data_IF_990561119409
#
_entry.id   IF_990561119409
#
_cell.length_a   1.000
_cell.length_b   1.000
_cell.length_c   1.000
_cell.angle_alpha   90.00
_cell.angle_beta   90.00
_cell.angle_gamma   90.00
#
_symmetry.space_group_name_H-M   'P 1'
#
loop_
_entity.id
_entity.type
_entity.pdbx_description
1 polymer ?
#
# COMPACT_ATOMS: atom_id res chain seq x y z
N UNK A 1 -9.24 5.04 19.08
CA UNK A 1 -10.56 5.25 18.78
C UNK A 1 -11.29 3.79 19.04
N UNK A 2 -12.54 3.50 18.72
CA UNK A 2 -13.06 2.60 19.45
C UNK A 2 -13.14 1.34 18.63
N UNK A 3 -12.63 -0.06 18.99
CA UNK A 3 -13.29 -0.87 18.44
C UNK A 3 -14.03 -1.60 19.26
N UNK A 4 -15.61 -1.12 19.22
CA UNK A 4 -16.44 -1.06 19.98
C UNK A 4 -17.83 -2.20 19.40
N UNK A 5 -18.23 -1.36 18.24
CA UNK A 5 -18.75 -2.19 17.32
C UNK A 5 -18.42 -3.12 16.12
N UNK A 6 -19.34 -3.97 15.48
CA UNK A 6 -19.06 -4.37 14.42
C UNK A 6 -18.56 -3.73 12.90
N UNK A 7 -19.63 -2.01 13.47
CA UNK A 7 -19.04 -1.50 12.19
C UNK A 7 -17.55 -0.92 11.96
N UNK A 8 -17.16 -0.72 13.50
CA UNK A 8 -15.34 -0.37 13.36
C UNK A 8 -14.89 -1.80 12.85
N UNK A 9 -15.22 -3.00 13.38
CA UNK A 9 -14.42 -4.01 12.86
C UNK A 9 -14.21 -3.74 11.10
N UNK A 10 -14.91 -3.50 10.76
CA UNK A 10 -15.76 -4.17 9.25
C UNK A 10 -14.87 -2.75 8.70
N UNK A 11 -14.82 -1.50 9.08
CA UNK A 11 -13.94 -0.28 8.88
C UNK A 11 -12.63 -1.14 8.69
N UNK A 12 -12.22 -1.23 10.11
CA UNK A 12 -10.09 -2.24 9.99
C UNK A 12 -10.02 -2.71 9.19
N UNK A 13 -11.08 -3.69 8.51
CA UNK A 13 -10.83 -4.85 7.59
C UNK A 13 -10.83 -4.33 6.22
N UNK A 14 -11.35 -3.36 6.04
CA UNK A 14 -11.46 -1.91 4.88
C UNK A 14 -10.21 -1.52 4.68
N UNK A 15 -9.79 -0.85 5.84
CA UNK A 15 -8.37 0.11 5.57
C UNK A 15 -7.42 -0.90 5.34
N UNK A 16 -7.23 -2.30 6.44
CA UNK A 16 -6.15 -2.94 5.73
C UNK A 16 -6.57 -3.86 4.57
N UNK A 17 -7.32 -4.09 3.74
CA UNK A 17 -7.59 -4.68 2.19
C UNK A 17 -7.33 -3.56 1.03
N UNK A 18 -7.76 -2.41 1.71
CA UNK A 18 -7.13 -1.41 0.24
C UNK A 18 -5.92 -0.76 0.48
N UNK A 19 -5.16 -1.30 1.77
CA UNK A 19 -3.56 -0.45 2.23
C UNK A 19 -3.17 -1.69 1.70
N UNK A 20 -3.73 -2.91 1.54
CA UNK A 20 -2.86 -4.20 0.63
C UNK A 20 -3.20 -3.40 -0.84
N UNK A 21 -4.54 -3.30 -1.52
CA UNK A 21 -4.47 -3.06 -2.89
C UNK A 21 -3.45 -2.09 -3.59
N UNK A 22 -3.10 -0.98 -2.68
CA UNK A 22 -2.29 0.40 -2.60
C UNK A 22 -1.05 -0.42 -2.61
N UNK A 23 -0.52 -1.17 -2.08
CA UNK A 23 0.74 -1.77 -1.91
C UNK A 23 1.00 -2.69 -3.04
N UNK A 24 0.26 -3.35 -3.80
CA UNK A 24 -0.26 -4.28 -5.45
C UNK A 24 0.40 -3.13 -6.03
N UNK A 25 -0.54 -1.65 -6.23
CA UNK A 25 0.14 -1.09 -6.80
C UNK A 25 1.81 -0.80 -6.85
N UNK A 26 2.07 -0.44 -5.80
CA UNK A 26 3.88 -0.57 -5.43
C UNK A 26 4.49 -1.41 -5.72
N UNK A 27 4.30 -2.49 -6.24
CA UNK A 27 5.17 -4.10 -6.70
C UNK A 27 5.75 -3.23 -7.96
N UNK A 28 7.01 -4.19 -7.43
CA UNK A 28 8.00 -3.49 -9.21
C UNK A 28 7.91 -3.75 -10.24
N UNK A 29 6.52 -4.44 -10.49
CA UNK A 29 5.62 -4.49 -11.84
C UNK A 29 4.31 -4.52 -11.52
N UNK A 30 3.64 -3.70 -11.02
CA UNK A 30 2.65 -3.53 -10.46
C UNK A 30 1.74 -1.72 -10.87
N UNK A 31 2.95 -0.97 -11.04
CA UNK A 31 2.67 0.46 -11.59
C UNK A 31 3.01 0.65 -13.50
N UNK A 32 2.75 -1.15 -14.20
CA UNK A 32 2.52 -0.85 -15.74
C UNK A 32 2.16 -1.89 -16.07
N UNK A 33 0.87 -1.55 -16.96
CA UNK A 33 0.06 -2.67 -17.60
C UNK A 33 1.29 -2.74 -18.77
N UNK A 34 1.04 -4.15 -19.30
CA UNK A 34 1.97 -4.94 -20.07
C UNK A 34 3.08 -4.55 -20.18
N UNK A 35 4.79 -5.19 -19.56
CA UNK A 35 6.09 -5.22 -19.54
C UNK A 35 6.36 -5.78 -21.48
N UNK A 36 6.62 -4.80 -21.97
CA UNK A 36 7.43 -4.63 -22.92
C UNK A 36 8.40 -4.72 -22.02
N UNK A 37 9.92 -3.86 -22.67
CA UNK A 37 11.25 -3.89 -21.84
C UNK A 37 10.99 -2.43 -21.81
N UNK A 38 11.39 -2.10 -20.74
CA UNK A 38 11.73 -0.22 -20.32
C UNK A 38 12.08 0.39 -21.68
N UNK A 39 10.75 0.96 -21.69
CA UNK A 39 10.90 1.90 -23.05
C UNK A 39 11.72 3.39 -21.93
N UNK A 40 13.08 3.95 -22.92
CA UNK A 40 13.84 5.02 -22.29
C UNK A 40 12.78 5.99 -22.06
N UNK A 41 12.83 6.71 -20.45
CA UNK A 41 12.39 7.67 -19.95
C UNK A 41 11.42 8.75 -20.50
N UNK A 42 10.83 9.46 -20.84
CA UNK A 42 10.36 10.25 -21.86
C UNK A 42 10.40 11.18 -20.53
N UNK A 43 11.85 12.18 -21.04
CA UNK A 43 12.03 13.23 -20.35
C UNK A 43 10.53 13.78 -20.31
N UNK A 44 10.54 14.64 -18.88
CA UNK A 44 9.65 15.62 -18.92
C UNK A 44 8.84 16.43 -19.73
N UNK A 45 7.96 15.61 -20.42
CA UNK A 45 6.90 15.84 -21.92
C UNK A 45 6.46 17.43 -21.83
N UNK A 46 6.25 18.04 -21.18
CA UNK A 46 5.89 19.45 -20.51
C UNK A 46 6.57 20.34 -20.25
N UNK A 47 7.17 20.21 -19.32
CA UNK A 47 8.16 21.31 -18.64
C UNK A 47 8.84 20.24 -17.64
N UNK A 48 9.98 21.07 -16.48
CA UNK A 48 10.90 20.16 -14.97
C UNK A 48 11.53 19.46 -15.55
N UNK A 49 12.55 18.98 -14.83
CA UNK A 49 13.86 18.40 -15.10
C UNK A 49 13.81 16.45 -13.90
N UNK A 50 14.08 15.37 -15.55
CA UNK A 50 14.22 14.14 -14.78
C UNK A 50 15.67 13.79 -14.84
N UNK A 51 16.04 13.29 -13.54
CA UNK A 51 17.83 12.78 -13.97
C UNK A 51 16.84 11.17 -13.88
N UNK A 52 17.35 10.36 -14.81
CA UNK A 52 16.91 9.03 -14.78
C UNK A 52 18.18 8.46 -14.85
N UNK A 53 18.59 7.16 -13.90
CA UNK A 53 19.58 6.24 -14.20
C UNK A 53 19.69 5.19 -13.43
N UNK A 54 20.37 4.03 -14.10
CA UNK A 54 20.45 2.65 -14.16
C UNK A 54 21.75 2.50 -13.65
N UNK A 55 21.89 1.34 -12.52
CA UNK A 55 23.27 1.66 -11.61
C UNK A 55 23.44 -0.10 -10.82
N UNK A 56 24.88 0.03 -10.53
CA UNK A 56 25.22 -0.76 -10.14
C UNK A 56 25.80 -0.74 -8.22
N UNK A 57 25.12 -1.45 -7.26
CA UNK A 57 25.55 -0.51 -5.74
C UNK A 57 25.52 -1.66 -4.48
N UNK A 58 25.41 -1.51 -3.57
CA UNK A 58 25.54 -2.85 -2.53
C UNK A 58 24.11 -1.40 -2.03
N UNK A 59 22.67 -2.81 -0.97
CA UNK A 59 22.21 -1.81 -0.42
C UNK A 59 21.69 -3.44 0.53
N UNK A 60 20.87 -2.98 1.88
CA UNK A 60 20.99 -3.67 3.16
C UNK A 60 19.13 -4.17 3.39
N UNK A 61 18.91 -5.17 3.22
CA UNK A 61 17.72 -5.43 3.26
C UNK A 61 17.50 -5.16 5.01
N UNK A 62 17.37 -4.22 5.41
CA UNK A 62 17.28 -4.25 6.93
C UNK A 62 16.05 -4.84 7.51
N UNK A 63 14.76 -5.00 6.83
CA UNK A 63 13.47 -5.55 6.68
C UNK A 63 13.19 -6.59 7.01
N UNK A 64 14.12 -8.20 6.57
CA UNK A 64 14.59 -9.10 7.03
C UNK A 64 15.99 -9.62 7.97
N UNK A 65 15.33 -9.78 9.05
CA UNK A 65 16.42 -10.05 9.93
C UNK A 65 18.00 -11.26 9.63
N UNK A 66 17.38 -11.98 8.89
CA UNK A 66 18.30 -12.71 8.32
C UNK A 66 18.93 -12.22 7.58
N UNK A 67 18.40 -11.08 6.81
CA UNK A 67 19.52 -10.42 5.97
C UNK A 67 20.24 -9.24 6.40
N UNK A 68 21.37 -10.03 7.12
CA UNK A 68 22.54 -8.97 7.94
C UNK A 68 23.48 -8.12 6.89
N UNK A 69 23.54 -8.75 5.52
CA UNK A 69 25.00 -8.35 5.39
C UNK A 69 24.39 -7.41 4.17
N UNK A 70 25.45 -6.42 3.44
CA UNK A 70 25.18 -5.43 1.99
C UNK A 70 25.15 -6.81 0.94
N UNK A 71 23.74 -6.27 0.06
CA UNK A 71 23.86 -7.12 -1.01
C UNK A 71 24.38 -6.55 -2.28
N UNK A 72 24.86 -7.15 -3.03
CA UNK A 72 25.05 -6.47 -4.80
C UNK A 72 23.90 -6.11 -4.95
N UNK A 73 23.21 -4.93 -6.03
CA UNK A 73 21.86 -4.63 -6.49
C UNK A 73 22.34 -3.90 -7.83
N UNK A 74 21.15 -4.50 -8.73
CA UNK A 74 21.11 -4.10 -9.66
C UNK A 74 19.72 -2.85 -9.40
N UNK A 75 20.13 -1.20 -9.99
CA UNK A 75 18.59 -0.11 -9.34
C UNK A 75 18.57 0.41 -10.71
N UNK A 76 17.35 0.70 -10.63
CA UNK A 76 17.12 2.13 -11.41
C UNK A 76 16.50 3.04 -10.27
N UNK A 77 16.68 4.15 -10.71
CA UNK A 77 16.99 5.93 -10.09
C UNK A 77 16.19 6.57 -10.61
N UNK A 78 15.30 7.52 -10.28
CA UNK A 78 14.69 8.87 -11.34
C UNK A 78 14.53 9.58 -10.04
N UNK A 79 15.01 10.97 -10.18
CA UNK A 79 14.84 12.17 -9.63
C UNK A 79 14.17 13.08 -10.46
N UNK A 80 13.10 13.13 -9.76
CA UNK A 80 12.25 14.46 -10.91
C UNK A 80 12.28 15.85 -10.54
N UNK A 81 12.17 17.00 -10.64
CA UNK A 81 11.76 18.25 -10.12
C UNK A 81 10.78 18.96 -10.79
N UNK A 82 9.76 19.28 -10.47
CA UNK A 82 8.63 19.61 -11.13
C UNK A 82 8.21 18.87 -12.77
N UNK A 83 8.73 17.91 -12.58
CA UNK A 83 8.49 17.26 -13.76
C UNK A 83 7.04 17.09 -14.39
N UNK A 84 6.75 17.40 -15.86
CA UNK A 84 5.03 17.48 -16.22
C UNK A 84 4.65 16.69 -17.54
N UNK A 85 4.16 16.40 -17.26
CA UNK A 85 3.42 14.86 -18.10
C UNK A 85 1.63 14.88 -18.59
N UNK A 86 1.51 15.17 -19.84
CA UNK A 86 0.29 15.23 -20.49
C UNK A 86 -0.35 13.85 -19.91
N UNK A 87 -1.59 13.93 -19.27
CA UNK A 87 -2.45 12.23 -18.90
C UNK A 87 -2.87 11.78 -20.12
N UNK A 88 -3.31 10.41 -19.93
CA UNK A 88 -3.50 9.57 -21.09
C UNK A 88 -5.34 10.34 -21.41
N UNK A 89 -5.72 11.20 -20.94
CA UNK A 89 -7.15 11.93 -21.46
C UNK A 89 -6.42 13.16 -21.33
N UNK A 90 -7.34 13.92 -22.74
CA UNK A 90 -6.80 15.58 -22.67
C UNK A 90 -7.81 16.49 -21.63
N UNK A 91 -6.45 16.96 -21.27
CA UNK A 91 -6.72 18.39 -20.38
C UNK A 91 -6.28 17.90 -18.72
N UNK A 92 -5.46 16.47 -18.73
CA UNK A 92 -5.36 15.97 -17.79
C UNK A 92 -3.51 16.68 -17.57
N UNK A 93 -3.30 16.59 -16.66
CA UNK A 93 -1.50 16.90 -16.58
C UNK A 93 -1.21 16.29 -14.95
N UNK A 94 0.18 15.83 -15.38
CA UNK A 94 1.15 15.38 -14.12
C UNK A 94 1.78 16.01 -13.77
N UNK A 95 2.30 16.55 -12.59
CA UNK A 95 3.16 17.19 -12.21
C UNK A 95 3.96 16.27 -10.90
N UNK A 96 5.47 16.02 -11.41
CA UNK A 96 5.49 15.03 -10.08
C UNK A 96 6.93 15.57 -9.86
N UNK A 97 7.11 15.42 -8.31
CA UNK A 97 8.64 16.23 -7.78
C UNK A 97 8.95 15.24 -6.66
N UNK A 98 10.38 14.64 -6.55
CA UNK A 98 11.08 14.17 -5.64
C UNK A 98 11.90 12.63 -6.12
N UNK A 99 11.99 11.59 -5.52
CA UNK A 99 12.44 10.52 -6.01
C UNK A 99 11.94 9.07 -5.44
N UNK A 100 12.31 8.73 -6.67
CA UNK A 100 12.03 6.95 -6.12
C UNK A 100 13.32 6.33 -6.91
N UNK A 101 13.72 5.14 -6.39
CA UNK A 101 14.51 4.11 -6.52
C UNK A 101 14.27 2.70 -6.17
N UNK A 102 14.18 1.85 -7.13
CA UNK A 102 14.24 0.46 -7.25
C UNK A 102 15.68 -0.78 -7.53
N UNK A 103 15.50 -1.54 -6.82
CA UNK A 103 16.22 -2.23 -7.24
C UNK A 103 16.34 -3.86 -6.98
N UNK A 104 16.58 -4.52 -7.32
CA UNK A 104 16.89 -6.19 -7.20
C UNK A 104 18.50 -6.75 -6.65
N UNK A 105 18.20 -7.52 -5.83
CA UNK A 105 19.73 -7.78 -5.54
C UNK A 105 20.44 -8.90 -6.62
N UNK A 106 21.12 -8.91 -6.93
CA UNK A 106 21.90 -9.20 -8.32
C UNK A 106 22.24 -10.67 -8.28
N UNK A 107 22.87 -11.00 -6.65
CA UNK A 107 23.34 -12.65 -6.32
C UNK A 107 22.13 -13.69 -6.64
N UNK A 108 21.10 -13.40 -6.99
CA UNK A 108 20.21 -14.82 -7.00
C UNK A 108 19.00 -14.60 -6.29
N UNK A 109 19.35 -14.00 -4.83
CA UNK A 109 18.78 -14.45 -3.84
C UNK A 109 17.01 -14.07 -4.28
N UNK A 110 16.67 -13.69 -4.77
CA UNK A 110 15.11 -12.71 -5.35
C UNK A 110 14.47 -11.27 -3.93
N UNK A 111 15.30 -10.96 -4.36
CA UNK A 111 15.40 -9.75 -3.33
C UNK A 111 15.01 -8.39 -3.72
N UNK A 112 14.06 -8.01 -3.64
CA UNK A 112 13.61 -6.61 -4.11
C UNK A 112 13.23 -5.45 -2.96
N UNK A 113 13.81 -3.98 -3.57
CA UNK A 113 13.43 -2.88 -2.82
C UNK A 113 12.63 -1.70 -3.76
N UNK A 114 12.47 -0.66 -3.06
CA UNK A 114 11.66 0.24 -3.60
C UNK A 114 11.79 1.25 -2.41
N UNK A 115 12.32 2.38 -2.93
CA UNK A 115 12.45 3.50 -1.99
C UNK A 115 11.25 4.88 -2.26
N UNK A 116 10.82 5.40 -2.40
CA UNK A 116 10.15 6.26 -2.65
C UNK A 116 10.02 7.99 -1.44
N UNK A 117 10.53 9.01 -1.91
CA UNK A 117 10.66 10.06 -1.43
C UNK A 117 12.16 10.33 -0.89
N UNK A 118 12.97 11.05 -0.11
CA UNK A 118 14.25 10.83 0.43
C UNK A 118 14.08 12.03 1.86
N UNK A 119 14.85 11.19 2.58
CA UNK A 119 15.09 11.89 4.00
C UNK A 119 13.67 12.29 4.46
N UNK A 120 12.81 13.27 4.73
CA UNK A 120 11.89 13.86 5.32
C UNK A 120 10.91 14.42 4.12
N UNK A 121 11.69 14.32 2.67
CA UNK A 121 10.89 14.96 2.16
C UNK A 121 9.96 13.79 0.70
N UNK A 122 9.01 13.96 0.89
CA UNK A 122 8.04 12.93 0.37
C UNK A 122 8.62 13.04 -1.54
N UNK A 123 7.97 11.98 -2.19
CA UNK A 123 7.53 12.45 -3.35
C UNK A 123 6.40 12.61 -3.48
N UNK A 124 6.24 14.05 -4.30
CA UNK A 124 4.55 14.22 -4.80
C UNK A 124 4.26 13.99 -6.11
N UNK A 125 3.24 13.82 -6.19
CA UNK A 125 2.49 13.68 -7.63
C UNK A 125 0.95 14.53 -7.64
N UNK A 126 1.15 15.47 -8.60
CA UNK A 126 -0.13 16.55 -8.62
C UNK A 126 -1.05 15.78 -9.93
N UNK A 127 -2.11 15.52 -9.69
CA UNK A 127 -2.87 15.45 -11.19
C UNK A 127 -3.56 17.12 -11.19
N UNK A 128 -3.68 17.48 -12.14
CA UNK A 128 -4.74 18.75 -12.50
C UNK A 128 -5.56 18.20 -13.92
N UNK A 129 -6.83 18.24 -13.71
CA UNK A 129 -7.81 18.49 -14.56
C UNK A 129 -8.17 19.81 -14.92
N UNK A 130 -7.62 19.97 -16.14
CA UNK A 130 -7.85 21.65 -16.98
C UNK A 130 -9.32 21.89 -18.26
N UNK A 131 -9.88 22.68 -17.85
CA UNK A 131 -11.01 22.29 -19.03
C UNK A 131 -11.13 24.38 -19.45
N UNK A 132 -10.88 24.35 -20.58
CA UNK A 132 -10.67 26.13 -20.94
C UNK A 132 -10.11 26.59 -20.43
N UNK A 133 -8.12 26.26 -20.32
CA UNK A 133 -7.63 26.99 -19.40
C UNK A 133 -7.55 26.84 -17.95
N UNK A 134 -8.99 26.48 -17.45
CA UNK A 134 -8.98 26.76 -15.95
C UNK A 134 -8.96 25.29 -14.83
N UNK A 135 -8.55 24.76 -14.28
CA UNK A 135 -8.06 24.09 -12.81
C UNK A 135 -9.48 23.63 -12.49
N UNK A 136 -10.25 22.44 -12.98
CA UNK A 136 -11.70 22.09 -12.79
C UNK A 136 -11.41 21.10 -11.68
N UNK A 137 -10.27 20.30 -11.54
CA UNK A 137 -9.92 18.93 -10.77
C UNK A 137 -8.63 19.17 -10.33
N UNK A 138 -8.02 18.68 -8.61
CA UNK A 138 -6.97 18.68 -8.31
C UNK A 138 -6.67 17.50 -7.45
N UNK A 139 -5.62 16.48 -7.59
CA UNK A 139 -5.01 15.77 -6.84
C UNK A 139 -3.93 15.99 -5.93
N UNK A 140 -3.15 15.80 -4.95
CA UNK A 140 -1.93 16.36 -5.22
C UNK A 140 -1.89 14.82 -3.75
N UNK A 141 -0.82 14.15 -4.18
CA UNK A 141 -0.74 12.90 -3.59
C UNK A 141 0.86 12.74 -3.06
N UNK A 142 0.74 12.19 -1.64
CA UNK A 142 2.36 12.52 -1.21
C UNK A 142 2.91 10.99 -0.36
N UNK A 143 4.26 10.58 -0.94
CA UNK A 143 4.55 9.45 -0.71
C UNK A 143 6.05 9.31 -0.23
N UNK A 144 6.00 8.37 0.89
CA UNK A 144 7.58 8.54 1.31
C UNK A 144 7.84 7.18 2.18
N UNK A 145 8.71 6.48 1.68
CA UNK A 145 9.49 5.07 2.73
C UNK A 145 9.76 4.32 1.81
N UNK A 146 9.73 3.03 2.17
CA UNK A 146 10.93 1.68 2.06
C UNK A 146 9.95 0.69 1.89
N UNK A 147 9.88 -0.11 0.53
CA UNK A 147 9.51 -1.49 0.70
C UNK A 147 10.54 -2.66 0.55
N UNK A 148 10.67 -3.41 0.89
CA UNK A 148 11.56 -4.95 0.94
C UNK A 148 10.75 -5.52 0.45
N UNK A 149 11.09 -6.73 -0.85
CA UNK A 149 10.31 -8.01 -0.87
C UNK A 149 11.19 -9.09 -1.09
N UNK A 150 11.19 -10.18 -0.32
CA UNK A 150 11.72 -11.79 -1.19
C UNK A 150 10.65 -12.41 -1.62
N UNK A 151 11.21 -13.31 -2.51
CA UNK A 151 10.32 -13.70 -3.00
C UNK A 151 11.28 -15.44 -2.87
N UNK A 152 10.26 -16.43 -2.43
CA UNK A 152 10.93 -17.83 -2.07
C UNK A 152 10.96 -18.50 -3.80
N UNK A 153 11.42 -19.84 -3.80
CA UNK A 153 12.15 -20.79 -4.73
C UNK A 153 10.50 -21.20 -5.26
N UNK A 154 9.48 -21.08 -4.47
CA UNK A 154 8.04 -21.89 -4.66
C UNK A 154 6.95 -20.35 -4.82
N UNK A 155 7.61 -19.51 -5.36
CA UNK A 155 6.97 -18.31 -5.95
C UNK A 155 6.41 -16.97 -4.39
N UNK A 156 6.15 -18.29 -3.09
CA UNK A 156 5.56 -17.34 -2.13
C UNK A 156 6.36 -16.17 -2.21
N UNK A 157 5.73 -15.07 -1.83
CA UNK A 157 6.03 -13.85 -1.93
C UNK A 157 5.74 -13.08 -0.14
N UNK A 158 6.83 -12.09 0.36
CA UNK A 158 6.69 -11.24 1.87
C UNK A 158 7.48 -10.21 1.24
N UNK A 159 6.35 -9.51 1.63
CA UNK A 159 6.54 -7.77 1.67
C UNK A 159 6.60 -6.98 2.84
N UNK A 160 7.67 -6.38 3.38
CA UNK A 160 7.69 -5.64 4.56
C UNK A 160 7.95 -4.37 4.41
N UNK A 161 7.43 -3.33 5.01
CA UNK A 161 7.39 -1.54 4.53
C UNK A 161 7.26 -0.78 5.91
N UNK A 162 8.15 -0.03 5.80
CA UNK A 162 7.32 1.16 6.32
C UNK A 162 7.32 2.60 5.50
N UNK A 163 5.82 3.23 5.49
CA UNK A 163 5.57 3.88 3.93
C UNK A 163 4.45 5.04 4.84
N UNK A 164 4.33 5.95 4.10
CA UNK A 164 3.55 7.24 4.59
C UNK A 164 2.78 7.40 3.19
N UNK A 165 1.51 7.83 2.90
CA UNK A 165 0.92 8.01 1.88
C UNK A 165 -0.05 9.20 2.29
N UNK A 166 -0.43 10.52 1.86
CA UNK A 166 -1.16 11.25 1.61
C UNK A 166 -1.69 11.53 0.52
N UNK A 167 -3.41 11.32 0.13
CA UNK A 167 -3.69 12.02 -0.82
C UNK A 167 -4.96 13.31 -0.32
N UNK A 168 -5.03 14.03 -1.19
CA UNK A 168 -5.19 15.52 -0.70
C UNK A 168 -6.49 15.81 -2.72
N UNK A 169 -7.51 16.26 -2.28
CA UNK A 169 -7.92 16.91 -3.22
C UNK A 169 -8.64 17.93 -3.20
N UNK A 170 -9.25 18.61 -4.86
CA UNK A 170 -9.61 20.45 -4.57
C UNK A 170 -10.76 20.09 -3.71
N UNK A 171 -11.62 19.57 -3.51
CA UNK A 171 -12.74 19.31 -2.23
C UNK A 171 -12.18 19.42 -0.52
N UNK A 172 -10.68 19.42 -0.41
CA UNK A 172 -10.11 19.15 0.72
C UNK A 172 -10.67 18.08 1.39
N UNK A 173 -10.68 16.74 0.43
CA UNK A 173 -11.11 15.73 0.80
C UNK A 173 -9.48 15.23 1.25
N UNK A 174 -9.12 14.69 2.08
CA UNK A 174 -7.98 14.15 2.75
C UNK A 174 -7.74 12.61 3.06
N UNK A 175 -6.97 12.11 2.62
CA UNK A 175 -6.89 10.51 2.97
C UNK A 175 -5.22 10.68 3.93
N UNK A 176 -4.94 10.00 4.83
CA UNK A 176 -3.44 9.88 5.21
C UNK A 176 -3.57 8.36 5.85
N UNK A 177 -2.24 7.54 5.48
CA UNK A 177 -2.06 6.35 5.77
C UNK A 177 -0.52 6.46 5.96
N UNK A 178 -0.32 5.65 7.34
CA UNK A 178 1.09 5.30 7.84
C UNK A 178 0.88 3.54 7.75
N UNK A 179 1.81 2.99 7.46
CA UNK A 179 2.04 1.54 7.65
C UNK A 179 3.44 1.29 8.13
N UNK A 180 3.86 0.19 9.14
CA UNK A 180 5.03 -0.06 9.98
C UNK A 180 5.88 1.50 10.91
N UNK A 181 4.57 1.88 11.64
CA UNK A 181 5.25 3.04 12.67
C UNK A 181 6.23 2.59 13.35
N UNK A 182 6.95 3.29 13.73
CA UNK A 182 8.00 3.06 14.90
C UNK A 182 9.14 1.92 14.41
N UNK A 183 9.77 2.25 13.27
CA UNK A 183 10.73 1.73 12.48
C UNK A 183 9.99 -0.10 12.42
N UNK A 184 9.16 -0.80 12.95
CA UNK A 184 9.01 -2.29 12.60
C UNK A 184 8.06 -1.82 11.58
N UNK A 185 7.78 -2.47 10.38
CA UNK A 185 7.79 -2.93 9.37
C UNK A 185 6.55 -3.44 9.09
N UNK A 186 5.49 -2.90 8.41
CA UNK A 186 4.22 -3.86 8.25
C UNK A 186 4.39 -5.33 6.96
N UNK A 187 3.88 -5.98 7.67
CA UNK A 187 4.37 -7.09 6.98
C UNK A 187 3.07 -7.72 6.26
N UNK A 188 3.31 -8.48 4.84
CA UNK A 188 2.49 -9.03 3.95
C UNK A 188 3.06 -10.22 3.54
N UNK A 189 2.78 -11.44 3.87
CA UNK A 189 3.21 -12.90 2.71
C UNK A 189 1.54 -13.35 2.19
N UNK A 190 2.53 -13.57 0.95
CA UNK A 190 1.54 -14.25 0.59
C UNK A 190 1.62 -15.97 -0.18
N UNK A 191 0.91 -17.07 -0.28
CA UNK A 191 1.56 -18.06 -0.49
C UNK A 191 0.33 -18.47 -1.45
N UNK A 192 1.19 -18.96 -2.61
CA UNK A 192 0.50 -19.80 -3.79
C UNK A 192 -0.56 -19.49 -4.48
N UNK A 193 -0.43 -17.59 -4.16
CA UNK A 193 -1.72 -16.47 -4.48
C UNK A 193 -3.33 -16.45 -3.55
N UNK A 194 -2.93 -17.98 -2.80
CA UNK A 194 -4.63 -18.13 -2.40
C UNK A 194 -4.57 -17.59 -0.40
N UNK A 195 -2.97 -17.75 -0.39
CA UNK A 195 -2.85 -17.80 1.44
C UNK A 195 -2.43 -16.66 1.69
N UNK A 196 -3.02 -15.49 2.33
CA UNK A 196 -2.60 -13.88 2.11
C UNK A 196 -2.58 -14.06 4.48
N UNK A 197 -1.41 -13.37 4.53
CA UNK A 197 -1.23 -12.92 6.42
C UNK A 197 -0.44 -11.50 6.09
N UNK A 198 -1.14 -10.94 7.34
CA UNK A 198 -0.76 -9.32 7.29
C UNK A 198 -0.44 -9.61 8.91
N UNK A 199 0.72 -8.34 9.13
CA UNK A 199 1.13 -8.20 10.31
C UNK A 199 1.75 -7.13 10.71
N UNK A 200 1.58 -5.77 11.31
CA UNK A 200 2.05 -4.30 11.04
C UNK A 200 0.98 -3.60 12.05
N UNK A 201 1.51 -2.61 12.52
CA UNK A 201 0.90 -1.19 12.67
C UNK A 201 0.40 -0.87 11.31
N UNK A 202 -0.55 0.26 12.00
CA UNK A 202 -0.78 1.10 10.70
C UNK A 202 -1.79 2.60 11.00
N UNK A 203 -1.73 3.34 11.04
CA UNK A 203 -2.37 4.73 10.83
C UNK A 203 -3.28 5.26 9.81
N UNK A 204 -4.58 5.58 10.33
CA UNK A 204 -5.39 6.47 8.91
C UNK A 204 -5.88 7.31 9.47
N UNK A 205 -6.32 8.50 8.92
CA UNK A 205 -6.57 9.69 8.64
C UNK A 205 -7.69 10.09 7.48
N UNK A 206 -8.86 10.45 8.01
CA UNK A 206 -9.04 10.77 6.83
C UNK A 206 -10.44 11.91 6.98
N UNK A 207 -10.99 12.84 6.18
CA UNK A 207 -11.95 14.24 5.98
C UNK A 207 -13.49 13.61 6.58
N UNK A 208 -13.49 12.30 6.67
CA UNK A 208 -15.28 11.53 6.96
C UNK A 208 -14.89 11.68 8.32
N UNK A 209 -16.03 12.53 8.92
CA UNK A 209 -16.04 12.26 10.68
C UNK A 209 -16.05 10.68 11.62
N UNK A 210 -15.17 10.89 12.07
CA UNK A 210 -15.01 9.11 12.63
C UNK A 210 -14.04 8.68 11.78
N UNK A 211 -13.61 8.46 10.60
CA UNK A 211 -12.61 7.67 9.83
C UNK A 211 -11.08 8.15 10.18
N UNK A 212 -10.77 7.82 11.43
CA UNK A 212 -9.10 8.21 11.86
C UNK A 212 -9.02 7.24 12.89
N UNK A 213 -7.99 6.50 12.56
CA UNK A 213 -7.62 5.12 13.93
C UNK A 213 -5.99 5.14 13.35
N UNK A 214 -5.60 4.20 14.83
CA UNK A 214 -4.22 3.58 15.08
C UNK A 214 -4.69 2.36 15.29
N UNK A 215 -3.69 0.88 14.66
CA UNK A 215 -4.23 -0.20 15.17
C UNK A 215 -3.07 -1.15 14.03
N UNK A 216 -3.36 -1.81 14.85
CA UNK A 216 -2.35 -3.47 14.62
C UNK A 216 -3.15 -4.58 13.81
N UNK A 217 -2.96 -5.48 12.71
CA UNK A 217 -3.75 -6.37 12.47
C UNK A 217 -2.50 -7.42 12.81
N UNK A 218 -3.01 -8.67 12.82
CA UNK A 218 -2.55 -10.25 13.03
C UNK A 218 -2.92 -11.27 12.37
N UNK A 219 -2.62 -11.71 11.33
CA UNK A 219 -3.49 -12.61 11.02
C UNK A 219 -3.30 -14.05 12.11
N UNK A 220 -4.13 -14.47 12.37
CA UNK A 220 -4.06 -15.90 12.85
C UNK A 220 -4.21 -17.39 12.98
N UNK A 221 -4.81 -16.92 11.54
CA UNK A 221 -5.61 -18.21 10.50
C UNK A 221 -5.33 -17.39 9.04
N UNK A 222 -4.45 -18.79 8.22
CA UNK A 222 -4.24 -17.69 6.63
C UNK A 222 -5.37 -17.21 5.89
N UNK A 223 -5.52 -16.13 5.44
CA UNK A 223 -6.81 -16.01 4.79
C UNK A 223 -7.01 -16.55 3.27
N UNK A 224 -7.67 -17.51 3.56
CA UNK A 224 -8.19 -18.14 1.57
C UNK A 224 -9.19 -17.07 0.83
N UNK A 225 -8.17 -17.61 -0.34
CA UNK A 225 -9.08 -16.44 -1.29
C UNK A 225 -9.72 -17.74 -2.35
N UNK A 226 -10.94 -18.06 -2.95
CA UNK A 226 -11.60 -18.85 -3.87
C UNK A 226 -12.11 -17.86 -4.81
N UNK A 227 -11.94 -17.80 -6.19
CA UNK A 227 -12.40 -16.72 -7.15
C UNK A 227 -12.01 -14.91 -6.64
N UNK A 228 -11.45 -14.72 -6.53
CA UNK A 228 -11.44 -13.35 -5.55
C UNK A 228 -12.06 -13.62 -4.18
N UNK A 229 -13.03 -13.91 -3.92
CA UNK A 229 -13.89 -14.76 -2.97
C UNK A 229 -12.89 -14.33 -0.87
N UNK A 230 -13.18 -14.55 -0.34
CA UNK A 230 -12.86 -14.68 1.42
C UNK A 230 -13.45 -15.97 1.46
N UNK A 231 -12.92 -17.29 1.58
CA UNK A 231 -13.66 -18.39 2.34
C UNK A 231 -13.41 -19.01 3.26
N UNK A 232 -11.90 -18.31 4.05
CA UNK A 232 -11.48 -18.73 5.29
C UNK A 232 -10.45 -18.15 5.61
N UNK A 233 -10.29 -18.00 6.88
CA UNK A 233 -8.90 -17.19 8.27
C UNK A 233 -9.77 -16.40 8.96
N UNK A 234 -8.72 -16.22 9.61
CA UNK A 234 -8.93 -15.61 11.13
C UNK A 234 -7.80 -14.15 11.16
N UNK A 235 -8.33 -12.99 10.96
CA UNK A 235 -7.47 -11.67 11.39
C UNK A 235 -8.25 -11.08 13.08
N UNK A 236 -7.07 -10.56 13.74
CA UNK A 236 -6.83 -9.83 15.02
C UNK A 236 -6.63 -8.35 14.23
N UNK A 237 -7.30 -7.14 15.10
CA UNK A 237 -6.78 -6.08 14.94
C UNK A 237 -7.20 -5.42 16.84
N UNK A 238 -5.90 -4.80 16.88
CA UNK A 238 -5.33 -4.36 18.14
C UNK A 238 -5.47 -3.03 17.87
N UNK A 239 -6.26 -2.33 18.74
CA UNK A 239 -6.52 -0.87 18.98
C UNK A 239 -6.38 -0.34 20.07
N UNK A 240 -4.94 0.05 21.32
CA UNK A 240 -4.65 0.04 22.55
C UNK A 240 -5.02 -1.30 23.55
N UNK A 241 -6.41 -1.18 24.12
CA UNK A 241 -7.26 -1.98 25.27
C UNK A 241 -7.54 -2.84 24.28
N UNK A 242 -8.14 -2.42 23.50
CA UNK A 242 -9.47 -3.21 22.47
C UNK A 242 -8.56 -3.91 21.37
N UNK A 243 -9.28 -5.56 21.33
CA UNK A 243 -9.60 -6.13 20.28
C UNK A 243 -10.84 -6.27 19.45
N UNK A 244 -10.29 -6.80 17.87
CA UNK A 244 -11.46 -7.38 17.71
C UNK A 244 -10.90 -8.72 16.70
N UNK A 245 -11.62 -9.86 16.52
CA UNK A 245 -11.32 -10.76 15.90
C UNK A 245 -12.20 -11.07 14.84
N UNK A 246 -11.98 -10.78 13.64
CA UNK A 246 -12.85 -11.71 12.43
C UNK A 246 -12.26 -12.78 11.94
N UNK A 247 -13.79 -13.86 12.17
CA UNK A 247 -13.37 -14.86 11.47
C UNK A 247 -14.03 -15.74 10.12
N UNK A 248 -13.23 -16.05 8.95
CA UNK A 248 -14.00 -15.97 7.83
C UNK A 248 -14.28 -17.39 8.05
N UNK A 249 -16.10 -18.09 6.76
CA UNK A 249 -16.30 -18.93 7.07
C UNK A 249 -16.12 -19.60 5.82
N UNK A 250 -15.89 -20.91 4.58
CA UNK A 250 -16.10 -21.39 3.53
C UNK A 250 -17.28 -20.60 2.89
N UNK A 251 -18.36 -20.60 3.09
CA UNK A 251 -18.99 -20.08 2.63
C UNK A 251 -19.35 -18.28 2.49
N UNK A 252 -18.19 -17.78 2.50
CA UNK A 252 -17.83 -16.05 2.36
C UNK A 252 -18.24 -15.29 3.58
N UNK A 253 -19.36 -16.11 4.61
CA UNK A 253 -19.64 -15.76 5.73
C UNK A 253 -18.82 -15.41 7.02
N UNK A 254 -19.07 -14.80 7.88
CA UNK A 254 -17.95 -14.86 9.05
C UNK A 254 -18.81 -14.45 10.18
N UNK A 255 -17.79 -14.17 11.55
CA UNK A 255 -18.07 -13.52 12.72
C UNK A 255 -16.63 -12.61 12.81
N UNK A 256 -17.28 -11.77 13.93
CA UNK A 256 -16.60 -10.73 14.75
C UNK A 256 -16.82 -10.87 16.03
N UNK A 257 -15.70 -11.10 16.95
CA UNK A 257 -15.82 -11.08 18.18
C UNK A 257 -14.79 -9.76 18.97
N UNK A 258 -15.40 -9.28 19.60
CA UNK A 258 -15.13 -7.95 20.36
C UNK A 258 -14.66 -7.88 21.51
N UNK A 259 -13.58 -7.06 21.54
CA UNK A 259 -13.09 -7.37 23.34
C UNK A 259 -13.46 -8.81 24.28
N UNK A 260 -13.29 -9.92 23.75
CA UNK A 260 -13.87 -10.86 24.32
C UNK A 260 -15.18 -11.39 24.83
N UNK A 261 -16.34 -9.91 24.05
CA UNK A 261 -17.62 -10.72 24.17
C UNK A 261 -17.88 -11.62 22.65
N UNK A 262 -19.30 -12.29 22.98
CA UNK A 262 -19.68 -13.49 21.94
C UNK A 262 -19.78 -12.95 21.06
N UNK A 263 -19.40 -13.77 19.85
CA UNK A 263 -19.39 -13.43 18.57
C UNK A 263 -20.31 -13.11 17.40
N UNK A 264 -20.69 -12.25 16.84
CA UNK A 264 -21.49 -11.34 15.85
C UNK A 264 -21.26 -11.78 14.49
N UNK A 265 -22.22 -12.13 14.02
CA UNK A 265 -22.74 -12.65 12.44
C UNK A 265 -22.25 -11.45 11.41
N UNK A 266 -21.21 -12.34 10.48
CA UNK A 266 -21.73 -11.32 9.43
C UNK A 266 -21.64 -12.00 8.54
N UNK A 267 -22.45 -11.54 7.62
CA UNK A 267 -22.67 -12.01 6.11
C UNK A 267 -22.11 -11.31 5.09
N UNK A 268 -21.78 -12.26 4.41
CA UNK A 268 -20.65 -12.62 2.91
C UNK A 268 -21.01 -11.21 2.59
N UNK A 269 -22.06 -10.41 2.04
CA UNK A 269 -22.48 -9.05 1.69
C UNK A 269 -21.50 -8.10 2.69
N UNK A 270 -21.63 -7.90 4.26
CA UNK A 270 -20.52 -7.17 4.68
C UNK A 270 -19.40 -7.05 4.82
N UNK A 271 -18.62 -8.46 4.40
CA UNK A 271 -17.38 -8.93 4.02
C UNK A 271 -16.98 -8.18 2.44
N UNK A 272 -17.93 -8.24 2.07
CA UNK A 272 -17.38 -7.94 0.62
C UNK A 272 -17.44 -6.28 0.70
N UNK A 273 -18.33 -6.05 1.18
CA UNK A 273 -18.45 -4.61 1.38
C UNK A 273 -17.59 -4.16 1.37
N UNK A 274 -16.67 -4.55 2.50
CA UNK A 274 -15.89 -4.10 3.22
C UNK A 274 -14.13 -4.31 2.72
N UNK A 275 -13.95 -5.62 2.04
CA UNK A 275 -13.08 -6.06 1.22
C UNK A 275 -12.62 -4.78 -0.09
N UNK A 276 -14.02 -4.51 -0.93
CA UNK A 276 -14.14 -3.81 -1.54
C UNK A 276 -13.22 -2.32 -1.89
N UNK A 277 -13.25 -1.43 -0.06
CA UNK A 277 -12.88 -0.24 -0.05
C UNK A 277 -13.76 0.03 0.86
N UNK A 278 -13.27 1.11 1.68
CA UNK A 278 -14.09 1.91 2.47
C UNK A 278 -15.02 2.93 2.51
N UNK A 279 -16.33 3.03 2.79
CA UNK A 279 -16.53 4.80 2.53
C UNK A 279 -15.31 5.92 2.99
N UNK A 280 -14.89 5.18 4.83
CA UNK A 280 -13.62 5.84 5.01
C UNK A 280 -12.75 6.64 3.86
N UNK A 281 -12.18 5.69 3.04
CA UNK A 281 -11.01 6.16 2.50
C UNK A 281 -11.91 6.20 0.74
N UNK A 282 -11.93 7.37 -0.09
CA UNK A 282 -12.88 6.94 -1.31
C UNK A 282 -12.05 6.80 -2.59
N UNK A 283 -12.47 6.17 -3.14
CA UNK A 283 -11.62 5.22 -4.67
C UNK A 283 -10.79 6.44 -5.45
#
# INVERSE_FOLDING_TARGET
>A
MPLATKADALRELSVVAELGGVLEGFSPGGLGGGGTAPKAAQPCQVAGEEDYGTGTGNYRFNYFPEETQLRPVDYSRTVQRSCSYNGANAGVLYTVDGFKESGAASDGSALRYVLTGSGSSPRKTIEERRSNGSVTYRVEELQLGRLQQKTAADGNRERRLVYRYELKDSDQNRILAALGEDGSPFVIRDLDDVESFYSGSYAYETSESGCSGVAGVTTLAAITRNDGRVTGGRLQFDAGDKRAVIVFNADGTGSVQLNGAAPVALTAQDISKALAGSDCIPD
#
